data_IF_127010381280
#
_entry.id   IF_127010381280
#
_cell.length_a   1.000
_cell.length_b   1.000
_cell.length_c   1.000
_cell.angle_alpha   90.00
_cell.angle_beta   90.00
_cell.angle_gamma   90.00
#
_symmetry.space_group_name_H-M   'P 1'
#
loop_
_entity.id
_entity.type
_entity.pdbx_description
1 polymer ?
#
# COMPACT_ATOMS: atom_id res chain seq x y z
N UNK A 1 -21.00 -3.74 6.45
CA UNK A 1 -19.59 -2.98 6.93
C UNK A 1 -18.44 -4.16 7.24
N UNK A 2 -17.34 -3.70 6.62
CA UNK A 2 -16.75 -4.90 5.94
C UNK A 2 -14.87 -3.77 5.83
N UNK A 3 -14.72 -2.92 6.66
CA UNK A 3 -13.20 -2.74 6.78
C UNK A 3 -13.21 -2.69 8.17
N UNK A 4 -12.49 -3.86 8.93
CA UNK A 4 -12.10 -3.17 10.69
C UNK A 4 -11.45 -2.29 10.86
N UNK A 5 -10.74 -1.75 9.84
CA UNK A 5 -9.69 -0.66 10.46
C UNK A 5 -10.68 0.48 9.25
N UNK A 6 -9.92 2.10 9.58
CA UNK A 6 -10.30 3.00 9.05
C UNK A 6 -9.18 3.94 8.78
N UNK A 7 -7.86 3.38 9.71
CA UNK A 7 -7.00 4.10 9.42
C UNK A 7 -5.13 3.20 8.96
N UNK A 8 -4.74 4.63 7.80
CA UNK A 8 -3.78 3.89 7.06
C UNK A 8 -2.53 3.52 8.07
N UNK A 9 -2.51 1.91 8.12
CA UNK A 9 -0.88 1.59 8.85
C UNK A 9 0.03 2.27 9.03
N UNK A 10 0.76 2.65 7.27
CA UNK A 10 1.96 3.08 7.26
C UNK A 10 1.87 4.96 7.36
N UNK A 11 0.90 5.59 7.35
CA UNK A 11 1.30 6.87 7.52
C UNK A 11 0.04 7.60 8.71
N UNK A 12 -0.81 6.87 9.02
CA UNK A 12 -1.52 7.11 10.25
C UNK A 12 -2.76 8.01 9.97
N UNK A 13 -2.89 8.66 8.50
CA UNK A 13 -4.67 9.35 8.07
C UNK A 13 -5.35 8.22 7.71
N UNK A 14 -6.54 8.68 7.73
CA UNK A 14 -7.84 7.79 7.77
C UNK A 14 -7.77 7.69 6.28
N UNK A 15 -8.14 6.42 5.84
CA UNK A 15 -8.75 5.84 4.27
C UNK A 15 -9.80 6.20 3.69
N UNK A 16 -10.07 6.85 2.77
CA UNK A 16 -11.54 6.87 2.24
C UNK A 16 -11.67 5.55 1.12
N UNK A 17 -12.73 4.88 1.48
CA UNK A 17 -12.76 3.57 1.23
C UNK A 17 -13.65 4.06 -0.31
N UNK A 18 -14.39 4.76 -0.50
CA UNK A 18 -15.11 5.33 -1.64
C UNK A 18 -14.28 5.34 -2.90
N UNK A 19 -13.15 5.99 -2.67
CA UNK A 19 -11.95 6.01 -3.98
C UNK A 19 -11.83 5.01 -4.75
N UNK A 20 -11.81 4.91 -6.28
CA UNK A 20 -11.32 3.75 -7.02
C UNK A 20 -10.52 4.49 -7.93
N UNK A 21 -10.53 5.06 -8.76
CA UNK A 21 -10.14 5.43 -10.04
C UNK A 21 -10.04 7.09 -9.92
N UNK A 22 -9.09 7.67 -10.03
CA UNK A 22 -8.63 9.04 -10.44
C UNK A 22 -9.81 10.01 -11.70
N UNK A 23 -9.36 11.14 -12.19
CA UNK A 23 -9.79 11.53 -13.26
C UNK A 23 -9.10 11.59 -14.80
N UNK A 24 -8.13 10.73 -14.04
CA UNK A 24 -7.43 9.98 -15.30
C UNK A 24 -7.33 8.67 -16.02
N UNK A 25 -8.36 7.96 -14.97
CA UNK A 25 -8.86 7.12 -15.13
C UNK A 25 -7.64 5.67 -14.67
N UNK A 26 -7.17 6.04 -13.65
CA UNK A 26 -6.11 5.20 -12.84
C UNK A 26 -6.46 5.03 -11.62
N UNK A 27 -6.10 4.02 -11.10
CA UNK A 27 -6.11 3.90 -9.66
C UNK A 27 -5.52 5.16 -8.53
N UNK A 28 -6.80 5.45 -8.00
CA UNK A 28 -6.75 6.95 -7.19
C UNK A 28 -5.36 6.73 -5.98
N UNK A 29 -4.58 7.64 -5.85
CA UNK A 29 -3.33 7.18 -5.21
C UNK A 29 -3.72 7.40 -3.70
N UNK A 30 -4.90 8.07 -3.05
CA UNK A 30 -5.25 7.41 -1.69
C UNK A 30 -6.43 6.51 -1.95
N UNK A 31 -6.32 5.96 -2.65
CA UNK A 31 -7.60 4.50 -2.50
C UNK A 31 -7.23 3.15 -1.56
N UNK A 32 -8.10 3.00 -0.66
CA UNK A 32 -7.86 1.37 0.33
C UNK A 32 -7.25 0.28 -1.16
N UNK A 33 -5.60 -0.21 -0.23
CA UNK A 33 -5.19 -1.68 -0.88
C UNK A 33 -4.44 -2.01 0.79
N UNK A 34 -4.63 -3.44 0.36
CA UNK A 34 -4.13 -3.93 1.14
C UNK A 34 -2.53 -4.26 1.16
N UNK A 35 -2.21 -3.75 2.11
CA UNK A 35 -0.61 -3.44 2.45
C UNK A 35 0.11 -5.21 3.02
N UNK A 36 0.79 -5.71 2.66
CA UNK A 36 1.49 -7.25 3.53
C UNK A 36 2.47 -6.48 4.59
N UNK A 37 2.42 -6.88 5.60
CA UNK A 37 3.55 -6.25 6.92
C UNK A 37 4.81 -7.17 6.16
N UNK A 38 4.79 -8.05 6.13
CA UNK A 38 6.13 -9.01 5.85
C UNK A 38 5.42 -9.16 4.04
N UNK A 39 6.57 -8.49 3.41
CA UNK A 39 6.01 -8.90 1.75
C UNK A 39 6.13 -10.86 1.61
N UNK A 40 5.24 -10.89 0.79
CA UNK A 40 5.48 -12.43 0.51
C UNK A 40 6.86 -13.06 -0.13
N UNK A 41 7.69 -12.09 -1.14
CA UNK A 41 8.75 -12.19 -1.53
C UNK A 41 9.93 -12.02 -0.06
N UNK A 42 9.67 -11.96 0.94
CA UNK A 42 10.38 -11.75 2.05
C UNK A 42 10.25 -13.36 3.03
N UNK A 43 9.12 -14.10 2.73
CA UNK A 43 8.57 -15.03 3.47
C UNK A 43 7.01 -14.86 4.28
N UNK A 44 6.33 -13.86 3.93
CA UNK A 44 5.45 -13.34 4.49
C UNK A 44 4.09 -14.39 3.87
N UNK A 45 3.36 -14.75 5.20
CA UNK A 45 2.20 -15.42 4.60
C UNK A 45 1.13 -14.26 3.70
N UNK A 46 0.35 -14.50 2.35
CA UNK A 46 -1.01 -14.24 1.41
C UNK A 46 -1.60 -14.22 2.56
N UNK A 47 -2.33 -15.34 2.87
CA UNK A 47 -3.65 -15.49 3.12
C UNK A 47 -3.83 -15.34 4.86
N UNK A 48 -2.55 -15.05 6.11
CA UNK A 48 -2.56 -14.44 7.17
C UNK A 48 -3.00 -13.16 7.34
N UNK A 49 -4.65 -12.86 8.13
CA UNK A 49 -5.20 -11.76 8.30
C UNK A 49 -4.11 -11.13 8.80
N UNK A 50 -3.53 -11.37 10.06
CA UNK A 50 -2.71 -10.87 10.91
C UNK A 50 -1.17 -10.60 10.12
N UNK A 51 -0.73 -10.79 8.55
CA UNK A 51 0.30 -10.01 7.71
C UNK A 51 -0.38 -9.22 6.94
N UNK A 52 -1.82 -8.85 7.06
CA UNK A 52 -2.20 -7.69 6.39
C UNK A 52 -2.90 -6.75 6.86
N UNK A 53 -2.28 -4.79 6.39
CA UNK A 53 -2.89 -4.22 7.13
C UNK A 53 -3.65 -3.06 6.33
N UNK A 54 -4.45 -2.14 6.59
CA UNK A 54 -5.02 -1.36 5.85
C UNK A 54 -4.13 -0.09 5.23
N UNK A 55 -3.42 -0.19 4.21
CA UNK A 55 -2.81 1.11 3.48
C UNK A 55 -3.70 1.91 2.24
N UNK A 56 -2.75 3.20 2.02
CA UNK A 56 -3.42 4.20 0.86
C UNK A 56 -2.18 3.13 -0.02
N UNK A 57 -2.88 3.17 -1.57
CA UNK A 57 -2.32 3.07 -2.72
C UNK A 57 -0.66 3.56 -2.50
N UNK A 58 -0.71 4.67 -2.64
CA UNK A 58 0.47 5.53 -2.36
C UNK A 58 1.60 4.97 -1.58
N UNK A 59 1.14 4.75 -0.19
CA UNK A 59 1.98 4.38 0.53
C UNK A 59 1.86 3.14 0.51
N UNK A 60 1.78 2.08 0.45
CA UNK A 60 1.63 0.81 -0.47
C UNK A 60 3.00 0.98 -1.35
N UNK A 61 2.75 1.14 -2.15
CA UNK A 61 3.93 1.41 -3.35
C UNK A 61 4.97 1.81 -2.94
N UNK A 62 5.01 2.99 -2.48
CA UNK A 62 6.33 3.41 -1.66
C UNK A 62 7.20 2.66 -0.32
N UNK A 63 6.36 1.47 0.53
CA UNK A 63 6.81 0.92 0.74
C UNK A 63 7.84 -0.09 0.06
N UNK A 64 6.93 -0.81 -1.08
CA UNK A 64 7.12 -1.86 -1.65
C UNK A 64 7.90 -3.30 -0.79
N UNK A 65 8.89 -3.84 -0.99
CA UNK A 65 9.36 -4.68 -0.77
C UNK A 65 10.19 -4.86 0.47
N UNK A 66 10.22 -3.27 1.33
CA UNK A 66 11.05 -2.75 1.87
C UNK A 66 11.11 -3.40 3.43
N UNK A 67 11.82 -3.89 4.60
CA UNK A 67 11.55 -3.70 5.67
C UNK A 67 12.12 -3.06 6.61
N UNK A 68 11.99 -2.73 8.11
CA UNK A 68 12.55 -2.00 8.97
C UNK A 68 14.12 -2.95 8.97
N UNK A 69 15.35 -2.08 8.73
CA UNK A 69 16.31 -2.69 8.83
C UNK A 69 17.11 -2.36 7.34
N UNK A 70 16.27 -2.78 6.06
CA UNK A 70 16.78 -2.43 4.80
C UNK A 70 17.54 -0.95 4.70
N UNK A 71 18.71 -1.00 3.46
CA UNK A 71 18.97 0.34 3.50
C UNK A 71 17.86 0.79 2.26
N UNK A 72 17.25 1.17 2.60
CA UNK A 72 16.19 1.84 1.32
C UNK A 72 16.55 3.10 1.21
N UNK A 73 17.41 3.36 -0.05
CA UNK A 73 17.30 4.57 -0.78
C UNK A 73 16.09 5.15 -1.02
N UNK A 74 15.95 6.65 0.23
CA UNK A 74 14.93 7.50 0.11
C UNK A 74 14.98 7.91 -1.31
N UNK A 75 14.22 7.23 -2.42
CA UNK A 75 14.12 7.86 -3.92
C UNK A 75 12.95 8.84 -3.53
N UNK A 76 13.14 9.73 -3.87
CA UNK A 76 12.53 10.68 -4.17
C UNK A 76 11.81 11.25 -5.72
N UNK A 77 12.36 9.69 -6.46
CA UNK A 77 11.75 9.68 -7.65
C UNK A 77 10.31 9.25 -7.81
N UNK A 78 9.77 9.73 -8.38
CA UNK A 78 7.98 9.75 -8.27
C UNK A 78 7.65 8.30 -8.80
N UNK A 79 6.47 7.63 -7.83
CA UNK A 79 6.19 6.17 -8.16
C UNK A 79 6.47 5.40 -8.92
N UNK A 80 7.26 4.38 -9.70
CA UNK A 80 7.43 3.85 -10.92
C UNK A 80 5.79 3.28 -10.97
N UNK A 81 5.49 3.58 -11.90
CA UNK A 81 4.21 3.35 -12.14
C UNK A 81 4.33 2.18 -13.59
N UNK A 82 4.05 0.79 -13.26
CA UNK A 82 4.39 -0.18 -13.71
C UNK A 82 3.61 -0.92 -14.75
N UNK A 83 2.82 0.19 -15.84
CA UNK A 83 1.81 -0.26 -16.74
C UNK A 83 2.88 0.96 -17.48
N UNK A 84 4.10 0.35 -18.80
CA UNK A 84 3.38 0.62 -20.25
C UNK A 84 2.86 -0.32 -20.89
N UNK A 85 1.38 -0.43 -21.23
CA UNK A 85 0.66 -0.96 -22.19
C UNK A 85 -0.51 -0.40 -23.10
#
# INVERSE_FOLDING_TARGET
MLAEEDVCALCGLAVDKTLTNGPDGKPHPWRAEVDEIVPVSRGGSPFERSNVQLAHRRCNQRKGNAMPGDRVRATRLPLPTSQQW
#
